data_IF_315462694296
#
_entry.id   IF_315462694296
#
_cell.length_a   1.000
_cell.length_b   1.000
_cell.length_c   1.000
_cell.angle_alpha   90.00
_cell.angle_beta   90.00
_cell.angle_gamma   90.00
#
_symmetry.space_group_name_H-M   'P 1'
#
loop_
_entity.id
_entity.type
_entity.pdbx_description
1 polymer ?
#
# COMPACT_ATOMS: atom_id res chain seq x y z
N UNK A 1 39.23 -8.72 -32.75
CA UNK A 1 39.91 -8.67 -31.53
C UNK A 1 38.89 -8.10 -30.73
N UNK A 2 38.67 -8.41 -29.86
CA UNK A 2 37.84 -7.45 -28.85
C UNK A 2 38.34 -6.20 -27.78
N UNK A 3 37.78 -5.26 -28.13
CA UNK A 3 38.59 -3.94 -27.49
C UNK A 3 37.98 -4.50 -26.36
N UNK A 4 37.90 -4.70 -25.04
CA UNK A 4 37.86 -4.69 -23.52
C UNK A 4 37.09 -2.88 -23.25
N UNK A 5 35.94 -3.37 -23.21
CA UNK A 5 35.04 -2.08 -22.99
C UNK A 5 35.45 -1.56 -21.84
N UNK A 6 36.01 -0.32 -21.65
CA UNK A 6 36.60 0.61 -20.28
C UNK A 6 35.35 0.36 -19.54
N UNK A 7 36.09 -0.36 -18.49
CA UNK A 7 35.53 -0.48 -17.02
C UNK A 7 34.77 0.53 -16.35
N UNK A 8 35.04 1.84 -16.96
CA UNK A 8 34.06 2.77 -16.64
C UNK A 8 32.96 3.00 -17.55
N UNK A 9 32.90 2.80 -18.96
CA UNK A 9 31.44 2.56 -19.64
C UNK A 9 30.77 1.96 -19.19
N UNK A 10 31.21 0.63 -18.57
CA UNK A 10 30.58 -0.29 -18.01
C UNK A 10 29.76 -0.29 -16.78
N UNK A 11 30.30 0.27 -15.76
CA UNK A 11 30.27 0.98 -14.54
C UNK A 11 28.96 1.77 -15.02
N UNK A 12 29.13 2.86 -15.77
CA UNK A 12 28.11 4.12 -16.04
C UNK A 12 27.08 3.31 -16.54
N UNK A 13 26.78 2.20 -17.35
CA UNK A 13 25.87 1.31 -18.11
C UNK A 13 25.01 1.04 -16.86
N UNK A 14 26.04 0.07 -16.03
CA UNK A 14 25.54 -0.77 -14.54
C UNK A 14 24.51 0.31 -13.84
N UNK A 15 25.59 1.44 -13.48
CA UNK A 15 24.83 2.28 -12.71
C UNK A 15 23.34 3.14 -12.98
N UNK A 16 23.28 3.54 -14.85
CA UNK A 16 22.05 3.80 -15.65
C UNK A 16 21.12 2.48 -15.48
N UNK A 17 21.28 1.55 -15.37
CA UNK A 17 20.27 0.48 -15.38
C UNK A 17 19.65 0.55 -14.67
N UNK A 18 20.68 0.21 -13.08
CA UNK A 18 20.51 0.15 -11.76
C UNK A 18 19.56 1.73 -11.15
N UNK A 19 19.79 2.74 -11.47
CA UNK A 19 18.97 3.80 -11.44
C UNK A 19 17.51 3.55 -12.17
N UNK A 20 17.26 2.93 -12.72
CA UNK A 20 15.94 2.88 -13.61
C UNK A 20 14.96 1.77 -13.27
N UNK A 21 15.75 1.01 -12.44
CA UNK A 21 14.82 -0.55 -11.63
C UNK A 21 14.39 -0.07 -10.45
N UNK A 22 15.13 0.99 -9.52
CA UNK A 22 14.99 1.60 -8.34
C UNK A 22 13.44 1.68 -8.19
N UNK A 23 12.66 2.94 -9.28
CA UNK A 23 11.80 3.58 -9.09
C UNK A 23 10.90 2.40 -9.15
N UNK A 24 10.44 1.48 -9.92
CA UNK A 24 9.58 0.31 -9.85
C UNK A 24 8.91 -0.45 -8.45
N UNK A 25 10.09 -0.50 -7.65
CA UNK A 25 9.91 -1.26 -6.39
C UNK A 25 9.63 -0.61 -5.13
N UNK A 26 9.87 0.96 -5.35
CA UNK A 26 9.51 1.90 -4.09
C UNK A 26 8.34 2.30 -4.49
N UNK A 27 7.22 2.69 -5.31
CA UNK A 27 6.35 3.49 -5.81
C UNK A 27 5.28 3.16 -4.92
N UNK A 28 5.04 1.89 -4.50
CA UNK A 28 4.10 1.62 -4.13
C UNK A 28 4.00 1.74 -2.30
N UNK A 29 5.18 1.72 -1.48
CA UNK A 29 5.94 2.05 -0.28
C UNK A 29 5.42 3.37 0.10
N UNK A 30 6.11 4.02 -0.61
CA UNK A 30 6.15 5.55 -0.65
C UNK A 30 4.31 6.25 -0.73
N UNK A 31 3.80 5.68 -1.76
CA UNK A 31 1.90 5.67 -1.67
C UNK A 31 1.52 5.87 -0.58
N UNK A 32 1.85 4.62 0.38
CA UNK A 32 1.19 3.86 1.26
C UNK A 32 1.48 4.60 3.11
N UNK A 33 2.87 4.93 2.74
CA UNK A 33 3.68 6.04 3.76
C UNK A 33 2.82 7.60 3.58
N UNK A 34 2.63 7.84 2.78
CA UNK A 34 1.63 9.28 2.23
C UNK A 34 0.67 9.13 3.30
N UNK A 35 -0.14 8.14 2.63
CA UNK A 35 -1.57 7.28 3.70
C UNK A 35 -1.58 7.66 5.24
N UNK A 36 -0.31 7.25 5.40
CA UNK A 36 -0.32 6.98 7.04
C UNK A 36 -0.26 8.00 7.60
N UNK A 37 1.27 8.91 7.05
CA UNK A 37 1.23 10.28 7.56
C UNK A 37 0.00 10.81 7.06
N UNK A 38 -0.70 11.23 6.44
CA UNK A 38 -1.96 12.13 6.24
C UNK A 38 -2.87 11.40 7.56
N UNK A 39 -3.61 10.28 7.24
CA UNK A 39 -3.77 9.36 8.33
C UNK A 39 -3.39 10.42 10.18
N UNK A 40 -1.90 10.14 10.24
CA UNK A 40 -1.52 10.53 11.47
C UNK A 40 -1.94 12.10 12.04
N UNK A 41 -1.87 12.74 11.20
CA UNK A 41 -1.91 13.99 10.84
C UNK A 41 -3.52 14.66 11.05
N UNK A 42 -4.78 13.62 11.28
CA UNK A 42 -5.61 13.58 10.79
C UNK A 42 -6.83 14.63 9.49
N UNK A 43 -5.70 14.54 8.40
CA UNK A 43 -6.59 14.74 7.18
C UNK A 43 -6.64 13.48 6.10
N UNK A 44 -7.77 13.09 6.81
CA UNK A 44 -8.65 11.90 6.60
C UNK A 44 -8.85 12.07 4.95
N UNK A 45 -9.31 13.27 4.46
CA UNK A 45 -10.11 13.14 2.86
C UNK A 45 -8.52 13.13 2.15
N UNK A 46 -7.49 13.60 2.49
CA UNK A 46 -6.44 13.43 1.56
C UNK A 46 -5.97 11.76 1.71
N UNK A 47 -6.09 11.72 2.68
CA UNK A 47 -5.30 9.94 3.24
C UNK A 47 -6.49 9.07 2.53
N UNK A 48 -7.66 9.19 1.98
CA UNK A 48 -8.93 8.59 1.08
C UNK A 48 -8.72 8.86 -0.43
N UNK A 49 -8.07 9.97 -0.81
CA UNK A 49 -7.68 10.48 -2.22
C UNK A 49 -6.22 9.50 -2.24
N UNK A 50 -5.49 9.34 -1.64
CA UNK A 50 -3.95 8.89 -1.64
C UNK A 50 -4.33 7.16 -1.72
N UNK A 51 -5.20 6.80 -0.69
CA UNK A 51 -6.11 5.47 -1.03
C UNK A 51 -6.55 4.56 -1.97
N UNK A 52 -7.58 5.66 -2.75
CA UNK A 52 -7.93 5.45 -4.17
C UNK A 52 -7.28 5.13 -5.24
N UNK A 53 -5.91 6.50 -5.17
CA UNK A 53 -4.63 6.58 -6.05
C UNK A 53 -4.05 4.31 -6.24
N UNK A 54 -3.68 4.89 -5.31
CA UNK A 54 -3.13 3.75 -4.48
C UNK A 54 -3.64 2.28 -4.94
N UNK A 55 -4.89 1.95 -4.58
CA UNK A 55 -6.05 0.74 -5.06
C UNK A 55 -5.98 1.01 -6.73
N UNK A 56 -6.34 2.22 -7.72
CA UNK A 56 -6.20 1.76 -8.53
C UNK A 56 -4.72 1.23 -9.35
N UNK A 57 -3.60 1.49 -8.91
CA UNK A 57 -2.69 0.28 -9.08
C UNK A 57 -2.50 -0.57 -8.67
N UNK A 58 -2.59 -1.40 -7.67
CA UNK A 58 -2.44 -2.15 -7.06
C UNK A 58 -4.22 -3.00 -6.41
N UNK A 59 -5.12 -2.79 -7.12
CA UNK A 59 -6.45 -3.47 -7.08
C UNK A 59 -6.86 -4.72 -5.74
N UNK A 60 -5.37 -5.35 -5.90
CA UNK A 60 -5.48 -7.04 -5.23
C UNK A 60 -4.61 -6.82 -3.97
N UNK A 61 -3.97 -5.44 -3.49
CA UNK A 61 -3.12 -5.49 -2.37
C UNK A 61 -3.83 -5.06 -1.53
N UNK A 62 -3.66 -6.38 0.06
CA UNK A 62 -4.51 -6.30 0.93
C UNK A 62 -3.86 -4.81 2.46
N UNK A 63 -3.06 -4.84 2.06
CA UNK A 63 -2.49 -3.57 3.17
C UNK A 63 -3.18 -2.33 2.93
N UNK A 64 -4.07 -1.95 1.29
CA UNK A 64 -4.57 -0.45 1.02
C UNK A 64 -6.02 -1.15 1.29
N UNK A 65 -6.64 -2.18 1.57
CA UNK A 65 -7.86 -2.23 2.29
C UNK A 65 -8.08 -2.07 3.78
N UNK A 66 -6.66 -2.72 3.90
CA UNK A 66 -6.47 -2.52 6.12
C UNK A 66 -6.69 -0.87 6.12
N UNK A 67 -5.74 -0.41 5.09
CA UNK A 67 -5.73 1.00 5.75
C UNK A 67 -7.23 1.96 4.94
N UNK A 68 -7.87 1.44 4.26
CA UNK A 68 -9.00 2.44 4.19
C UNK A 68 -10.27 1.51 5.00
N UNK A 69 -9.86 0.39 5.61
CA UNK A 69 -10.65 -0.08 6.57
C UNK A 69 -10.66 0.58 7.97
N UNK A 70 -9.12 0.63 8.53
CA UNK A 70 -8.98 1.55 9.43
C UNK A 70 -9.34 3.33 9.60
N UNK A 71 -9.12 3.84 8.13
CA UNK A 71 -9.53 5.36 8.22
C UNK A 71 -11.28 5.52 8.33
N UNK A 72 -11.81 4.33 7.72
CA UNK A 72 -13.13 5.05 7.80
C UNK A 72 -13.76 4.34 9.01
N UNK A 73 -12.67 3.77 10.13
CA UNK A 73 -13.33 3.54 11.50
C UNK A 73 -13.20 4.77 11.79
N UNK A 74 -12.13 5.05 11.89
CA UNK A 74 -11.70 6.58 12.30
C UNK A 74 -12.68 7.18 12.11
N UNK A 75 -13.83 8.00 10.92
CA UNK A 75 -14.40 8.65 10.44
C UNK A 75 -16.13 8.09 11.06
N UNK A 76 -15.74 6.61 11.11
CA UNK A 76 -16.81 6.02 11.82
C UNK A 76 -18.00 5.70 11.15
N UNK A 77 -17.66 5.24 9.53
CA UNK A 77 -18.22 4.75 8.39
C UNK A 77 -18.19 3.39 8.65
N UNK A 78 -18.57 2.84 9.92
CA UNK A 78 -18.36 1.19 10.39
C UNK A 78 -18.82 0.86 8.80
N UNK A 79 -20.27 0.53 8.00
CA UNK A 79 -20.70 0.16 7.06
C UNK A 79 -19.47 -0.03 5.56
N UNK A 80 -18.85 0.75 5.53
CA UNK A 80 -17.80 1.21 4.50
C UNK A 80 -16.56 0.31 5.07
N UNK A 81 -16.28 0.44 6.40
CA UNK A 81 -15.20 -0.18 7.01
C UNK A 81 -15.06 -1.80 6.98
N UNK A 82 -16.42 -2.31 7.21
CA UNK A 82 -17.04 -3.91 6.72
C UNK A 82 -16.89 -4.45 5.62
N UNK A 83 -16.74 -3.78 4.75
CA UNK A 83 -16.76 -3.87 2.69
C UNK A 83 -15.10 -3.66 3.22
N UNK A 84 -14.72 -3.03 3.71
CA UNK A 84 -12.96 -2.53 3.24
C UNK A 84 -12.56 -3.86 4.15
N UNK A 85 -12.57 -4.52 5.37
CA UNK A 85 -11.94 -5.22 5.89
C UNK A 85 -12.20 -6.36 5.65
N UNK A 86 -13.50 -6.78 4.35
CA UNK A 86 -13.64 -8.06 3.88
C UNK A 86 -12.79 -8.22 2.53
N UNK A 87 -12.61 -7.36 1.80
CA UNK A 87 -11.65 -6.94 1.13
C UNK A 87 -10.20 -7.42 1.44
N UNK A 88 -10.21 -6.93 2.39
CA UNK A 88 -8.46 -7.34 3.03
C UNK A 88 -8.72 -8.50 3.21
N UNK A 89 -9.60 -9.83 3.64
CA UNK A 89 -9.65 -10.50 3.91
C UNK A 89 -9.23 -11.68 2.44
N UNK A 90 -10.61 -11.29 1.30
CA UNK A 90 -10.38 -11.59 -0.34
C UNK A 90 -8.72 -11.32 -0.27
N UNK A 91 -7.88 -10.94 -0.44
CA UNK A 91 -6.85 -10.59 -0.91
C UNK A 91 -5.68 -10.61 -0.37
N UNK A 92 -5.33 -11.48 0.78
CA UNK A 92 -4.39 -12.20 1.85
C UNK A 92 -4.55 -13.44 1.95
N UNK A 93 -3.19 -14.09 1.90
CA UNK A 93 -3.28 -15.61 2.67
C UNK A 93 -2.64 -15.39 3.84
N UNK A 94 -1.85 -13.95 4.26
CA UNK A 94 -1.28 -13.66 5.46
C UNK A 94 -2.31 -13.99 6.91
N UNK A 95 -2.53 -14.99 7.99
CA UNK A 95 -3.13 -16.10 8.94
C UNK A 95 -3.16 -14.47 9.85
N UNK A 96 -2.09 -13.75 9.95
CA UNK A 96 -2.06 -12.59 10.77
C UNK A 96 -2.68 -11.33 10.44
N UNK A 97 -2.87 -11.05 9.50
CA UNK A 97 -3.78 -10.33 8.95
C UNK A 97 -5.45 -10.73 8.53
N UNK A 98 -5.11 -11.46 8.29
CA UNK A 98 -6.95 -12.24 8.42
C UNK A 98 -7.52 -12.29 9.85
N UNK A 99 -6.46 -12.54 11.19
CA UNK A 99 -6.67 -12.31 12.17
C UNK A 99 -7.59 -11.09 12.56
N UNK A 100 -6.76 -10.57 12.33
CA UNK A 100 -6.39 -8.52 12.55
C UNK A 100 -7.82 -8.22 12.58
N UNK A 101 -8.14 -9.12 10.62
CA UNK A 101 -9.65 -8.15 10.24
C UNK A 101 -10.35 -8.70 10.81
N UNK A 102 -10.60 -10.09 11.57
CA UNK A 102 -11.75 -10.81 12.12
C UNK A 102 -12.24 -10.26 13.30
N UNK A 103 -11.17 -9.24 13.90
CA UNK A 103 -11.32 -8.87 15.29
C UNK A 103 -11.86 -7.40 15.67
N UNK A 104 -11.31 -7.00 14.50
CA UNK A 104 -12.37 -5.63 13.81
C UNK A 104 -13.28 -6.28 13.20
N UNK A 105 -13.63 -7.08 12.59
CA UNK A 105 -15.13 -7.38 12.01
C UNK A 105 -16.02 -7.31 12.96
N UNK A 106 -15.53 -8.35 14.27
CA UNK A 106 -16.32 -8.84 15.33
C UNK A 106 -17.07 -7.23 15.91
N UNK A 107 -16.24 -6.17 16.09
CA UNK A 107 -16.13 -4.94 16.69
C UNK A 107 -16.97 -4.20 16.68
N UNK A 108 -16.93 -4.39 15.07
CA UNK A 108 -17.95 -3.83 13.79
C UNK A 108 -19.27 -3.64 14.17
N UNK A 109 -19.42 -5.20 13.85
CA UNK A 109 -21.05 -5.74 14.04
C UNK A 109 -21.69 -5.76 15.52
N UNK A 110 -20.91 -5.59 16.48
CA UNK A 110 -21.50 -5.59 17.72
C UNK A 110 -21.61 -4.08 18.39
N UNK A 111 -21.39 -3.60 17.43
CA UNK A 111 -21.98 -2.38 17.66
C UNK A 111 -22.80 -1.30 16.79
#
# INVERSE_FOLDING_TARGET
MYKMMNIRIIIMIFFLVFTMFIPLFGQSGKQLEKVVFAMEAGLFQEALNQLTIAQSKEPNNAEIYKLKALLLEATNDNRKAIDAWNNCIKNTNNSDLINEAKVHLKHLRDN
#
